data_IF_040972430882
#
_entry.id   IF_040972430882
#
_cell.length_a   1.000
_cell.length_b   1.000
_cell.length_c   1.000
_cell.angle_alpha   90.00
_cell.angle_beta   90.00
_cell.angle_gamma   90.00
#
_symmetry.space_group_name_H-M   'P 1'
#
loop_
_entity.id
_entity.type
_entity.pdbx_description
1 polymer ?
#
# COMPACT_ATOMS: atom_id res chain seq x y z
N UNK A 1 10.34 23.38 5.45
CA UNK A 1 9.11 23.60 4.64
C UNK A 1 9.14 23.32 3.20
N UNK A 2 8.00 23.20 3.20
CA UNK A 2 7.95 23.35 1.03
C UNK A 2 7.56 24.32 0.71
N UNK A 3 7.86 25.02 -0.74
CA UNK A 3 7.86 26.06 -0.98
C UNK A 3 6.57 25.76 -1.68
N UNK A 4 5.72 27.40 -2.31
CA UNK A 4 4.75 26.99 -3.01
C UNK A 4 5.20 26.57 -4.63
N UNK A 5 6.22 26.72 -4.58
CA UNK A 5 6.41 25.72 -6.39
C UNK A 5 6.61 24.20 -6.15
N UNK A 6 6.99 24.13 -5.07
CA UNK A 6 7.15 22.45 -5.08
C UNK A 6 5.86 22.04 -5.01
N UNK A 7 4.81 22.55 -4.09
CA UNK A 7 3.55 21.91 -4.18
C UNK A 7 3.26 21.91 -4.86
N UNK A 8 2.70 23.15 -5.91
CA UNK A 8 2.60 23.30 -7.25
C UNK A 8 2.88 22.07 -8.00
N UNK A 9 4.09 21.81 -7.74
CA UNK A 9 4.73 20.47 -8.81
C UNK A 9 4.35 19.33 -8.77
N UNK A 10 3.86 19.42 -7.10
CA UNK A 10 3.98 17.58 -6.60
C UNK A 10 2.08 17.44 -6.74
N UNK A 11 1.23 18.81 -6.66
CA UNK A 11 0.00 18.70 -7.17
C UNK A 11 -0.41 18.37 -8.89
N UNK A 12 0.76 18.52 -9.60
CA UNK A 12 0.80 17.95 -11.17
C UNK A 12 1.16 16.59 -11.10
N UNK A 13 1.81 16.14 -10.33
CA UNK A 13 1.79 14.80 -10.17
C UNK A 13 0.12 13.85 -10.17
N UNK A 14 -0.57 14.44 -9.34
CA UNK A 14 -1.52 13.92 -9.41
C UNK A 14 -2.79 14.33 -10.25
N UNK A 15 -3.63 13.77 -11.54
CA UNK A 15 -4.58 14.35 -12.56
C UNK A 15 -5.78 14.84 -11.72
N UNK A 16 -6.14 14.23 -10.62
CA UNK A 16 -7.88 14.56 -10.13
C UNK A 16 -7.75 15.67 -9.67
N UNK A 17 -6.48 16.16 -9.08
CA UNK A 17 -6.43 17.24 -8.53
C UNK A 17 -6.30 18.78 -9.57
N UNK A 18 -6.11 18.51 -10.65
CA UNK A 18 -6.30 19.57 -11.99
C UNK A 18 -7.83 19.55 -12.22
N UNK A 19 -8.70 18.89 -11.35
CA UNK A 19 -9.77 19.24 -11.68
C UNK A 19 -10.72 20.30 -11.04
N UNK A 20 -12.05 20.92 -11.32
CA UNK A 20 -12.54 21.89 -11.27
C UNK A 20 -14.05 21.41 -10.92
N UNK A 21 -14.68 21.73 -9.58
CA UNK A 21 -15.79 21.46 -9.46
C UNK A 21 -16.74 22.68 -9.07
N UNK A 22 -18.05 23.06 -9.82
CA UNK A 22 -18.67 24.08 -9.92
C UNK A 22 -17.67 25.64 -10.04
N UNK A 23 -16.70 25.36 -11.16
CA UNK A 23 -15.96 26.44 -11.18
C UNK A 23 -15.12 26.61 -10.40
N UNK A 24 -14.50 26.13 -9.33
CA UNK A 24 -13.34 25.72 -8.60
C UNK A 24 -12.57 24.90 -8.12
N UNK A 25 -11.34 25.14 -8.13
CA UNK A 25 -10.23 24.09 -8.18
C UNK A 25 -10.66 23.44 -6.67
N UNK A 26 -9.88 22.02 -6.84
CA UNK A 26 -10.31 20.56 -6.34
C UNK A 26 -10.14 21.10 -5.17
N UNK A 27 -10.30 20.88 -3.72
CA UNK A 27 -9.92 20.40 -2.47
C UNK A 27 -10.34 19.48 -1.85
N UNK A 28 -9.32 19.01 -1.83
CA UNK A 28 -9.31 16.96 -1.39
C UNK A 28 -9.01 16.86 0.21
N UNK A 29 -9.44 16.78 0.78
CA UNK A 29 -8.79 16.61 2.31
C UNK A 29 -9.56 15.25 2.63
N UNK A 30 -10.05 14.37 2.22
CA UNK A 30 -10.25 12.83 2.96
C UNK A 30 -9.58 12.25 2.74
N UNK A 31 -8.18 12.24 2.64
CA UNK A 31 -6.89 11.20 2.50
C UNK A 31 -6.78 9.93 3.57
N UNK A 32 -7.54 10.78 4.62
CA UNK A 32 -7.69 9.57 5.60
C UNK A 32 -8.39 8.03 5.32
N UNK A 33 -9.50 8.60 4.52
CA UNK A 33 -10.19 7.14 3.88
C UNK A 33 -9.26 7.14 2.54
N UNK A 34 -9.29 7.40 1.69
CA UNK A 34 -8.03 7.74 0.73
C UNK A 34 -7.83 8.46 -0.17
N UNK A 35 -6.24 8.06 -0.15
CA UNK A 35 -5.13 8.59 -0.72
C UNK A 35 -5.42 8.40 -2.76
N UNK A 36 -5.15 9.97 -2.85
CA UNK A 36 -5.09 10.07 -4.94
C UNK A 36 -3.87 9.56 -5.05
N UNK A 37 -4.13 8.88 -6.32
CA UNK A 37 -2.78 8.02 -6.92
C UNK A 37 -2.18 9.14 -7.40
N UNK A 38 -0.71 9.45 -8.06
CA UNK A 38 0.13 9.87 -8.79
C UNK A 38 -0.30 9.15 -10.29
N UNK A 39 0.41 9.69 -11.10
CA UNK A 39 0.51 9.21 -13.00
C UNK A 39 1.29 8.13 -12.68
N UNK A 40 2.35 8.49 -11.75
CA UNK A 40 3.79 7.13 -11.85
C UNK A 40 3.13 5.88 -11.49
N UNK A 41 1.99 5.98 -10.48
CA UNK A 41 1.32 4.72 -9.84
C UNK A 41 0.48 4.67 -11.44
N UNK A 42 -0.44 4.58 -11.51
CA UNK A 42 -1.35 4.48 -12.80
C UNK A 42 -0.54 4.35 -13.86
N UNK A 43 0.48 4.75 -14.12
CA UNK A 43 1.16 4.12 -15.52
C UNK A 43 2.07 2.57 -14.71
N UNK A 44 2.53 2.25 -13.81
CA UNK A 44 3.03 1.35 -13.75
C UNK A 44 1.96 0.06 -13.51
N UNK A 45 0.67 0.45 -12.88
CA UNK A 45 -0.07 -1.00 -13.08
C UNK A 45 -0.70 -0.50 -14.36
N UNK A 46 -0.77 0.01 -15.51
CA UNK A 46 -0.97 -0.28 -17.18
C UNK A 46 0.37 -0.59 -17.41
N UNK A 47 1.33 -0.82 -17.57
CA UNK A 47 3.00 -1.26 -17.56
C UNK A 47 2.63 -2.81 -17.12
N UNK A 48 2.36 -3.10 -16.11
CA UNK A 48 2.20 -4.06 -15.97
C UNK A 48 1.27 -5.02 -16.34
N UNK A 49 0.34 -4.35 -16.50
CA UNK A 49 -1.16 -5.19 -17.14
C UNK A 49 -0.85 -5.31 -18.77
N UNK A 50 -0.59 -4.57 -19.91
CA UNK A 50 0.10 -4.70 -21.04
C UNK A 50 1.37 -5.56 -21.27
N UNK A 51 2.37 -5.53 -20.34
CA UNK A 51 3.72 -5.73 -20.93
C UNK A 51 3.70 -7.47 -19.99
N UNK A 52 3.59 -6.92 -18.13
CA UNK A 52 4.33 -8.19 -17.59
C UNK A 52 3.17 -9.30 -16.70
N UNK A 53 1.99 -9.43 -16.97
CA UNK A 53 0.44 -9.70 -16.48
C UNK A 53 1.28 -11.21 -16.67
N UNK A 54 1.67 -11.91 -15.87
CA UNK A 54 2.24 -13.55 -15.45
C UNK A 54 2.13 -13.89 -14.08
N UNK A 55 1.93 -15.29 -13.81
CA UNK A 55 1.35 -16.06 -12.80
C UNK A 55 3.20 -16.00 -12.03
N UNK A 56 3.28 -15.01 -10.85
CA UNK A 56 4.38 -15.15 -10.01
C UNK A 56 5.00 -16.63 -9.61
N UNK A 57 6.03 -16.74 -9.37
CA UNK A 57 6.79 -17.57 -8.85
C UNK A 57 6.32 -19.40 -9.28
N UNK A 58 5.87 -19.83 -10.31
CA UNK A 58 5.38 -20.47 -10.38
C UNK A 58 5.36 -21.01 -11.87
N UNK A 59 5.87 -20.15 -13.04
CA UNK A 59 6.17 -20.38 -14.49
C UNK A 59 7.49 -20.40 -14.63
N UNK A 60 7.89 -21.04 -15.54
CA UNK A 60 9.52 -21.78 -16.65
C UNK A 60 9.53 -20.46 -17.53
N UNK A 61 8.55 -19.94 -17.82
CA UNK A 61 8.48 -19.09 -18.87
C UNK A 61 9.13 -17.11 -18.60
N UNK A 62 9.75 -16.89 -19.49
CA UNK A 62 10.21 -15.22 -19.43
C UNK A 62 8.80 -14.45 -18.71
N UNK A 63 7.86 -14.12 -19.04
CA UNK A 63 7.34 -13.38 -18.40
C UNK A 63 6.86 -13.81 -16.64
N UNK A 64 6.95 -14.91 -16.52
CA UNK A 64 6.74 -15.68 -15.27
C UNK A 64 7.77 -14.86 -14.09
N UNK A 65 9.18 -15.32 -15.04
CA UNK A 65 10.53 -14.64 -14.61
C UNK A 65 10.34 -12.76 -14.18
N UNK A 66 9.86 -12.50 -14.87
CA UNK A 66 9.91 -10.98 -15.20
C UNK A 66 8.95 -10.73 -14.52
N UNK A 67 7.82 -10.56 -13.94
CA UNK A 67 6.47 -10.89 -13.17
C UNK A 67 7.16 -10.99 -11.66
N UNK A 68 7.49 -11.97 -11.30
CA UNK A 68 7.83 -12.59 -10.09
C UNK A 68 9.65 -11.56 -9.74
N UNK A 69 10.06 -11.08 -10.50
CA UNK A 69 11.41 -10.21 -10.37
C UNK A 69 10.72 -8.54 -10.11
N UNK A 70 10.18 -8.59 -10.03
CA UNK A 70 9.07 -7.15 -10.19
C UNK A 70 8.51 -7.49 -8.74
N UNK A 71 7.87 -8.36 -8.52
CA UNK A 71 7.50 -8.39 -7.31
C UNK A 71 8.74 -9.16 -5.65
N UNK A 72 9.64 -9.43 -6.24
CA UNK A 72 10.59 -9.40 -5.32
C UNK A 72 11.50 -7.90 -5.06
N UNK A 73 11.54 -7.40 -6.00
CA UNK A 73 11.70 -5.96 -6.30
C UNK A 73 11.18 -4.97 -5.58
N UNK A 74 9.84 -5.57 -5.69
CA UNK A 74 9.28 -4.38 -4.89
C UNK A 74 8.88 -4.77 -3.51
N UNK A 75 9.42 -5.78 -3.23
CA UNK A 75 9.21 -6.54 -1.32
C UNK A 75 10.59 -5.94 -1.05
N UNK A 76 11.80 -5.96 -1.49
CA UNK A 76 13.15 -5.22 -1.35
C UNK A 76 12.79 -4.10 -1.14
N UNK A 77 11.95 -2.89 -1.48
CA UNK A 77 12.13 -1.60 -1.78
C UNK A 77 11.10 -1.44 -0.59
N UNK A 78 10.21 -2.18 -0.24
CA UNK A 78 9.60 -1.90 1.25
C UNK A 78 10.13 -1.98 2.22
N UNK A 79 11.08 -3.27 2.14
CA UNK A 79 11.57 -3.59 3.26
C UNK A 79 12.61 -2.84 4.05
N UNK A 80 13.62 -2.04 2.70
CA UNK A 80 14.23 -1.14 2.53
C UNK A 80 13.67 0.62 3.74
N UNK A 81 12.52 0.49 2.78
CA UNK A 81 11.60 1.77 3.41
C UNK A 81 11.00 2.15 4.44
N UNK A 82 10.72 0.91 5.32
CA UNK A 82 10.16 0.56 6.55
C UNK A 82 11.14 0.14 7.62
N UNK A 83 12.82 -0.07 6.98
CA UNK A 83 13.95 -0.53 7.56
C UNK A 83 13.73 -2.26 8.52
N UNK A 84 13.03 -2.60 7.64
CA UNK A 84 12.92 -4.33 8.14
C UNK A 84 14.56 -4.83 7.73
N UNK A 85 14.92 -6.06 8.66
CA UNK A 85 15.90 -6.45 8.88
C UNK A 85 15.94 -7.78 7.95
N UNK A 86 14.76 -7.97 7.09
CA UNK A 86 14.84 -9.12 6.31
C UNK A 86 13.66 -9.04 4.73
N UNK A 87 13.65 -9.72 4.19
CA UNK A 87 12.32 -9.24 3.38
C UNK A 87 11.34 -10.17 3.51
N UNK A 88 11.04 -11.56 4.24
CA UNK A 88 10.60 -12.20 5.31
C UNK A 88 9.44 -11.46 6.35
N UNK A 89 9.85 -10.42 6.41
CA UNK A 89 9.48 -9.86 7.41
C UNK A 89 8.47 -8.96 6.37
N UNK A 90 8.07 -8.87 5.43
CA UNK A 90 7.55 -7.95 4.53
C UNK A 90 6.37 -8.91 4.10
N UNK A 91 4.92 -8.68 4.37
CA UNK A 91 3.84 -9.89 3.91
C UNK A 91 2.70 -8.89 3.06
N UNK A 92 2.85 -9.00 1.86
CA UNK A 92 1.50 -7.91 0.94
C UNK A 92 0.24 -9.11 1.45
N UNK A 93 -0.91 -7.89 1.62
CA UNK A 93 -2.11 -8.14 2.15
C UNK A 93 -3.26 -7.50 0.60
N UNK A 94 -4.48 -7.82 1.05
CA UNK A 94 -5.51 -7.41 0.36
C UNK A 94 -6.13 -6.12 1.37
N UNK A 95 -4.61 -5.47 1.92
CA UNK A 95 -5.33 -4.43 2.63
C UNK A 95 -5.28 -4.67 4.39
N UNK A 96 -4.97 -2.91 5.18
CA UNK A 96 -5.43 -3.34 6.27
C UNK A 96 -5.98 -4.29 6.96
N UNK A 97 -7.57 -4.05 6.50
CA UNK A 97 -8.15 -5.43 7.44
C UNK A 97 -7.50 -6.94 7.30
N UNK A 98 -7.21 -7.14 6.29
CA UNK A 98 -6.72 -8.64 6.12
C UNK A 98 -5.34 -8.36 6.74
N UNK A 99 -4.31 -7.75 7.01
CA UNK A 99 -3.69 -7.31 7.93
C UNK A 99 -3.73 -8.01 9.22
N UNK A 100 -4.44 -7.46 9.98
CA UNK A 100 -4.65 -7.32 11.11
C UNK A 100 -5.23 -8.50 11.32
N UNK A 101 -5.91 -9.13 10.64
CA UNK A 101 -6.43 -10.47 11.18
C UNK A 101 -5.39 -11.53 10.43
N UNK A 102 -4.47 -11.15 10.00
CA UNK A 102 -3.52 -12.03 9.93
C UNK A 102 -2.77 -12.49 11.40
N UNK A 103 -2.07 -10.80 11.74
CA UNK A 103 -1.59 -10.64 12.94
C UNK A 103 -2.42 -10.96 13.99
N UNK A 104 -3.63 -11.25 14.45
CA UNK A 104 -4.57 -11.81 15.29
C UNK A 104 -4.91 -13.14 15.50
N UNK A 105 -4.67 -13.72 14.16
CA UNK A 105 -4.85 -15.60 13.98
C UNK A 105 -3.21 -16.37 13.86
N UNK A 106 -2.14 -14.99 14.30
CA UNK A 106 -0.65 -15.92 14.10
C UNK A 106 -0.58 -15.44 15.57
N UNK A 107 -0.46 -14.04 16.10
CA UNK A 107 -0.46 -13.45 17.34
C UNK A 107 -1.26 -14.30 18.49
N UNK A 108 -2.54 -14.72 18.25
CA UNK A 108 -3.70 -15.44 19.28
C UNK A 108 -3.27 -16.57 19.79
N UNK A 109 -3.05 -17.30 18.83
CA UNK A 109 -2.47 -18.69 18.87
C UNK A 109 -1.09 -18.95 19.94
N UNK A 110 -0.38 -17.52 20.23
CA UNK A 110 0.53 -17.73 21.28
C UNK A 110 0.35 -16.96 22.84
N UNK A 111 -1.35 -16.03 22.72
CA UNK A 111 -1.47 -15.47 23.89
C UNK A 111 -2.01 -17.36 24.64
N UNK A 112 -1.06 -16.55 26.17
CA UNK A 112 -2.07 -17.19 27.38
C UNK A 112 -3.08 -16.80 27.91
N UNK A 113 -3.61 -18.15 29.40
CA UNK A 113 -4.48 -17.60 29.80
C UNK A 113 -3.66 -16.56 30.97
N UNK A 114 -3.91 -14.97 31.04
CA UNK A 114 -4.21 -14.02 31.85
C UNK A 114 -2.76 -12.82 30.90
N UNK A 115 -2.65 -12.80 29.50
CA UNK A 115 -1.94 -12.16 29.04
C UNK A 115 -3.21 -11.02 27.95
N UNK A 116 -2.89 -10.00 28.29
CA UNK A 116 -3.64 -8.80 28.03
C UNK A 116 -3.15 -8.24 26.61
N UNK A 117 -4.61 -7.47 26.15
CA UNK A 117 -4.37 -6.83 24.50
C UNK A 117 -4.52 -5.38 24.84
N UNK A 118 -4.07 -4.46 24.65
CA UNK A 118 -4.39 -3.39 24.99
C UNK A 118 -4.92 -2.30 23.46
N UNK A 119 -6.23 -2.15 23.30
CA UNK A 119 -6.85 -0.99 22.45
C UNK A 119 -7.23 0.15 23.16
N UNK A 120 -6.87 0.98 22.10
CA UNK A 120 -7.05 2.45 22.52
C UNK A 120 -8.69 2.50 22.07
N UNK A 121 -9.82 3.38 22.51
CA UNK A 121 -11.30 3.73 22.02
C UNK A 121 -11.04 4.45 20.81
N UNK A 122 -10.46 4.86 20.88
CA UNK A 122 -9.91 6.01 18.90
C UNK A 122 -9.99 4.89 17.55
N UNK A 123 -9.81 3.16 18.00
CA UNK A 123 -9.30 2.39 16.97
C UNK A 123 -10.24 2.60 15.43
N UNK A 124 -10.00 2.17 14.24
CA UNK A 124 -10.66 1.99 13.29
C UNK A 124 -11.19 0.51 13.55
N UNK A 125 -12.28 -0.16 13.35
CA UNK A 125 -13.23 -1.02 13.29
C UNK A 125 -12.40 -2.46 13.17
N UNK A 126 -11.65 -1.84 11.93
CA UNK A 126 -10.66 -3.14 11.38
C UNK A 126 -9.61 -3.49 12.53
N UNK A 127 -9.10 -3.08 13.08
CA UNK A 127 -8.03 -3.22 14.47
C UNK A 127 -8.75 -3.64 15.31
N UNK A 128 -9.92 -3.57 15.83
CA UNK A 128 -10.61 -3.67 17.20
C UNK A 128 -11.63 -5.34 16.84
N UNK A 129 -12.08 -5.57 15.90
CA UNK A 129 -13.26 -6.66 15.70
C UNK A 129 -12.36 -7.78 15.39
N UNK A 130 -11.27 -7.89 14.66
CA UNK A 130 -10.54 -9.27 14.97
C UNK A 130 -10.08 -9.86 16.46
#
# INVERSE_FOLDING_TARGET
MFDDSKLTSIRKDYPILQREIEGHPIVYLDNAATSQAPMCVVKAIEDMYFHHRANVHRGVHTLSGEATDMVEATREKVRAFINAASVEEVVFTRGTTAALNLAAATYGDRLCNGDEIILTTMEHHSNIVP
#
